data_IF_844365334553
#
_entry.id   IF_844365334553
#
_cell.length_a   1.000
_cell.length_b   1.000
_cell.length_c   1.000
_cell.angle_alpha   90.00
_cell.angle_beta   90.00
_cell.angle_gamma   90.00
#
_symmetry.space_group_name_H-M   'P 1'
#
loop_
_entity.id
_entity.type
_entity.pdbx_description
1 polymer ?
#
# COMPACT_ATOMS: atom_id res chain seq x y z
N UNK A 1 -14.57 -0.18 -15.07
CA UNK A 1 -13.81 0.77 -15.61
C UNK A 1 -13.48 1.39 -14.14
N UNK A 2 -12.03 2.12 -14.06
CA UNK A 2 -11.41 2.49 -13.11
C UNK A 2 -11.94 3.96 -13.18
N UNK A 3 -11.00 4.33 -12.06
CA UNK A 3 -10.80 5.87 -12.23
C UNK A 3 -9.78 6.47 -11.27
N UNK A 4 -9.36 7.61 -11.41
CA UNK A 4 -7.83 8.20 -10.39
C UNK A 4 -8.30 8.88 -9.22
N UNK A 5 -7.90 8.74 -8.45
CA UNK A 5 -7.91 9.29 -6.78
C UNK A 5 -7.29 9.46 -6.35
N UNK A 6 -6.77 10.84 -5.60
CA UNK A 6 -6.29 10.89 -4.32
C UNK A 6 -5.93 10.07 -3.08
N UNK A 7 -4.61 8.98 -3.02
CA UNK A 7 -4.27 8.25 -1.86
C UNK A 7 -4.92 8.86 -0.58
N UNK A 8 -5.93 8.23 -0.17
CA UNK A 8 -6.59 8.53 1.56
C UNK A 8 -5.50 7.41 2.35
N UNK A 9 -5.13 6.57 2.22
CA UNK A 9 -4.75 5.57 3.29
C UNK A 9 -3.93 6.03 4.53
N UNK A 10 -3.53 5.30 5.35
CA UNK A 10 -2.39 5.67 6.19
C UNK A 10 -1.58 4.33 6.10
N UNK A 11 -1.77 3.44 5.44
CA UNK A 11 -0.41 2.25 5.86
C UNK A 11 0.82 2.81 4.69
N UNK A 12 0.23 3.41 3.26
CA UNK A 12 1.19 3.53 2.43
C UNK A 12 1.12 5.53 2.26
N UNK A 13 1.11 6.13 3.57
CA UNK A 13 0.76 7.37 3.36
C UNK A 13 2.28 7.84 3.26
N UNK A 14 3.26 8.02 3.78
CA UNK A 14 4.78 7.61 3.71
C UNK A 14 5.51 7.60 2.33
N UNK A 15 4.85 6.97 1.35
CA UNK A 15 5.68 6.56 0.08
C UNK A 15 4.32 7.27 -0.93
N UNK A 16 3.09 7.19 -0.89
CA UNK A 16 2.39 7.62 -2.19
C UNK A 16 1.06 8.68 -1.67
N UNK A 17 1.12 9.46 -0.34
CA UNK A 17 0.20 10.17 0.34
C UNK A 17 -0.19 11.60 -0.46
N UNK A 18 0.79 11.82 -1.30
CA UNK A 18 0.73 12.88 -2.11
C UNK A 18 0.20 12.75 -3.81
N UNK A 19 0.25 11.32 -3.79
CA UNK A 19 -0.12 10.72 -5.40
C UNK A 19 -1.38 10.65 -5.61
N UNK A 20 -1.95 10.31 -6.57
CA UNK A 20 -3.32 9.84 -7.06
C UNK A 20 -3.01 8.56 -7.68
N UNK A 21 -3.72 7.75 -7.11
CA UNK A 21 -4.35 5.96 -7.62
C UNK A 21 -4.88 5.87 -8.08
N UNK A 22 -4.35 4.71 -9.11
CA UNK A 22 -5.70 4.26 -9.88
C UNK A 22 -6.45 2.85 -9.16
N UNK A 23 -8.14 2.97 -8.94
CA UNK A 23 -8.99 2.24 -8.67
C UNK A 23 -10.04 1.58 -9.14
N UNK A 24 -10.35 0.83 -9.02
CA UNK A 24 -11.67 0.78 -9.94
C UNK A 24 -13.06 0.45 -9.58
N UNK A 25 -13.13 1.06 -8.16
CA UNK A 25 -14.42 1.59 -7.33
C UNK A 25 -14.31 2.25 -6.41
N UNK A 26 -15.09 3.23 -5.73
CA UNK A 26 -14.78 3.86 -4.60
C UNK A 26 -14.55 3.10 -3.67
N UNK A 27 -14.80 1.94 -2.82
CA UNK A 27 -14.78 0.92 -2.58
C UNK A 27 -13.43 0.13 -1.95
N UNK A 28 -12.76 0.04 -3.31
CA UNK A 28 -11.37 -0.71 -3.54
C UNK A 28 -10.41 -0.19 -2.81
N UNK A 29 -10.10 1.38 -2.56
CA UNK A 29 -8.72 1.48 -1.45
C UNK A 29 -8.80 1.04 -0.51
N UNK A 30 -10.16 1.43 -0.10
CA UNK A 30 -10.32 1.43 1.75
C UNK A 30 -10.05 -0.28 2.18
N UNK A 31 -10.94 -1.26 1.02
CA UNK A 31 -10.30 -2.99 1.31
C UNK A 31 -9.33 -3.22 1.07
N UNK A 32 -8.60 -2.66 0.26
CA UNK A 32 -7.02 -2.37 0.09
C UNK A 32 -6.13 -2.29 1.44
N UNK A 33 -6.81 -0.93 1.36
CA UNK A 33 -6.07 -0.71 3.00
C UNK A 33 -6.26 -1.69 4.28
N UNK A 34 -7.19 -2.19 4.31
CA UNK A 34 -7.89 -3.16 5.49
C UNK A 34 -6.97 -4.26 5.06
N UNK A 35 -6.90 -4.80 4.18
CA UNK A 35 -5.88 -6.06 3.70
C UNK A 35 -4.53 -5.54 3.88
N UNK A 36 -3.76 -4.58 3.82
CA UNK A 36 -2.16 -4.46 3.41
C UNK A 36 -1.56 -4.14 4.92
N UNK A 37 -2.92 -3.56 5.40
CA UNK A 37 -2.08 -3.17 7.43
C UNK A 37 -1.84 -4.51 8.36
N UNK A 38 -2.68 -5.33 7.90
CA UNK A 38 -2.34 -6.67 8.41
C UNK A 38 -0.94 -7.33 8.11
N UNK A 39 -1.22 -7.15 6.75
CA UNK A 39 -0.10 -7.85 5.98
C UNK A 39 1.72 -7.21 6.61
N UNK A 40 1.42 -5.64 6.90
CA UNK A 40 2.54 -4.82 7.24
C UNK A 40 3.18 -5.28 8.70
N UNK A 41 1.79 -5.05 9.81
CA UNK A 41 2.40 -5.87 11.16
C UNK A 41 2.93 -7.14 10.89
N UNK A 42 2.72 -8.18 10.07
CA UNK A 42 3.17 -9.66 9.99
C UNK A 42 4.69 -8.92 9.58
N UNK A 43 4.99 -8.26 8.68
CA UNK A 43 6.18 -7.72 8.04
C UNK A 43 7.33 -7.25 9.07
N UNK A 44 6.51 -6.55 9.82
CA UNK A 44 7.29 -5.76 11.48
C UNK A 44 7.66 -6.64 12.13
N UNK A 45 7.00 -8.00 11.97
CA UNK A 45 6.93 -8.67 13.54
C UNK A 45 7.79 -9.84 12.67
N UNK A 46 8.01 -10.24 11.47
CA UNK A 46 8.50 -11.19 11.34
C UNK A 46 10.15 -11.32 11.23
N UNK A 47 10.75 -12.42 11.78
CA UNK A 47 11.93 -12.35 11.95
C UNK A 47 12.73 -13.76 9.77
N UNK A 48 11.23 -13.84 9.41
CA UNK A 48 11.53 -14.12 8.08
C UNK A 48 12.51 -13.41 7.31
N UNK A 49 12.17 -11.98 7.25
CA UNK A 49 12.49 -10.93 6.20
C UNK A 49 13.86 -10.80 7.16
N UNK A 50 14.78 -10.98 5.75
CA UNK A 50 15.82 -9.82 6.00
C UNK A 50 15.92 -8.84 6.23
N UNK A 51 17.13 -8.18 7.06
CA UNK A 51 16.62 -6.71 7.14
C UNK A 51 17.23 -5.47 6.10
N UNK A 52 17.72 -6.22 5.54
CA UNK A 52 17.62 -5.59 3.48
C UNK A 52 16.17 -5.67 2.88
N UNK A 53 15.61 -7.19 2.88
CA UNK A 53 14.53 -6.81 2.24
C UNK A 53 13.40 -6.24 2.96
N UNK A 54 13.14 -6.11 4.23
CA UNK A 54 11.89 -5.08 4.44
C UNK A 54 12.48 -3.99 4.72
N UNK A 55 13.49 -3.19 4.10
CA UNK A 55 13.87 -1.76 3.62
C UNK A 55 13.06 -1.05 2.71
N UNK A 56 12.72 -2.37 1.74
CA UNK A 56 12.30 -2.48 0.41
C UNK A 56 11.16 -3.00 0.39
N UNK A 57 10.67 -3.89 1.16
CA UNK A 57 9.01 -4.99 0.98
C UNK A 57 7.92 -3.59 1.26
N UNK A 58 8.25 -3.00 2.46
CA UNK A 58 7.14 -1.59 1.95
C UNK A 58 6.65 -0.83 1.35
N UNK A 59 8.19 -0.32 0.23
CA UNK A 59 7.36 0.61 -0.53
C UNK A 59 7.17 -0.02 -1.56
N UNK A 60 7.70 -1.12 -2.08
CA UNK A 60 6.99 -2.01 -3.57
C UNK A 60 5.75 -2.15 -3.10
N UNK A 61 5.47 -3.22 -2.37
CA UNK A 61 4.32 -3.18 -2.31
C UNK A 61 3.47 -2.76 -1.94
N UNK A 62 3.41 -1.00 -1.89
CA UNK A 62 2.58 -0.16 -1.59
C UNK A 62 2.61 0.56 -3.06
N UNK A 63 3.27 0.67 -4.15
CA UNK A 63 3.30 1.36 -5.20
C UNK A 63 2.46 -0.28 -6.19
N UNK A 64 2.44 -1.63 -5.57
CA UNK A 64 2.12 -2.57 -6.63
C UNK A 64 0.74 -2.86 -6.03
N UNK A 65 0.07 -2.55 -4.69
CA UNK A 65 -1.46 -2.86 -4.20
C UNK A 65 -1.87 -1.35 -4.64
N UNK A 66 -1.03 0.08 -4.78
CA UNK A 66 -1.59 1.44 -5.34
C UNK A 66 -1.21 1.83 -6.50
N UNK A 67 -1.59 1.40 -8.05
CA UNK A 67 -1.01 1.55 -9.02
C UNK A 67 -0.96 3.22 -9.26
N UNK A 68 0.07 4.04 -9.06
CA UNK A 68 -0.51 5.45 -9.43
C UNK A 68 -0.96 5.88 -10.85
N UNK A 69 -1.45 6.85 -10.59
CA UNK A 69 -1.82 7.36 -11.89
C UNK A 69 -0.52 8.86 -11.96
#
# INVERSE_FOLDING_TARGET
KGFCQPYRGIACARFIGNQSIYVESLQTQGDSENRITAAFTMIGTSTHLSDHCSKFAIPSFCYYVFPLC
#
